data_IF_612049117319
#
_entry.id   IF_612049117319
#
_cell.length_a   1.000
_cell.length_b   1.000
_cell.length_c   1.000
_cell.angle_alpha   90.00
_cell.angle_beta   90.00
_cell.angle_gamma   90.00
#
_symmetry.space_group_name_H-M   'P 1'
#
loop_
_entity.id
_entity.type
_entity.pdbx_description
1 polymer ?
#
# COMPACT_ATOMS: atom_id res chain seq x y z
N UNK A 1 9.10 -8.74 -5.96
CA UNK A 1 8.26 -8.44 -5.31
C UNK A 1 7.08 -7.45 -5.75
N UNK A 2 7.60 -6.91 -5.22
CA UNK A 2 7.21 -5.36 -5.17
C UNK A 2 6.40 -4.91 -6.95
N UNK A 3 7.55 -5.30 -7.94
CA UNK A 3 7.05 -5.31 -9.30
C UNK A 3 6.15 -5.81 -9.76
N UNK A 4 5.48 -6.91 -9.26
CA UNK A 4 4.84 -8.12 -10.12
C UNK A 4 3.28 -7.43 -9.57
N UNK A 5 3.21 -7.18 -7.81
CA UNK A 5 1.87 -6.59 -7.36
C UNK A 5 1.72 -5.50 -7.97
N UNK A 6 2.64 -4.65 -8.37
CA UNK A 6 2.52 -3.48 -9.22
C UNK A 6 1.78 -3.49 -10.37
N UNK A 7 2.36 -4.64 -11.10
CA UNK A 7 1.88 -4.84 -12.35
C UNK A 7 0.54 -5.99 -12.66
N UNK A 8 0.21 -6.05 -11.47
CA UNK A 8 -1.18 -6.77 -10.98
C UNK A 8 -1.21 -8.12 -11.16
N UNK A 9 -0.15 -8.88 -11.43
CA UNK A 9 -0.04 -9.94 -10.90
C UNK A 9 -0.68 -10.74 -9.71
N UNK A 10 -1.30 -11.30 -9.84
CA UNK A 10 -2.60 -12.01 -9.03
C UNK A 10 -1.53 -13.42 -7.95
N UNK A 11 -0.42 -13.81 -8.47
CA UNK A 11 0.10 -15.00 -7.52
C UNK A 11 1.29 -14.02 -6.37
N UNK A 12 1.53 -12.95 -7.36
CA UNK A 12 2.56 -12.09 -5.94
C UNK A 12 1.84 -11.56 -5.49
N UNK A 13 0.53 -11.50 -4.97
CA UNK A 13 -0.59 -11.14 -4.38
C UNK A 13 -1.06 -12.61 -3.36
N UNK A 14 -1.08 -13.32 -3.91
CA UNK A 14 -1.31 -14.52 -3.16
C UNK A 14 -0.39 -14.75 -2.12
N UNK A 15 0.73 -14.24 -2.11
CA UNK A 15 2.07 -15.02 -1.58
C UNK A 15 2.33 -14.12 -0.18
N UNK A 16 2.03 -12.63 -0.83
CA UNK A 16 1.89 -11.41 -0.12
C UNK A 16 0.69 -11.72 1.25
N UNK A 17 0.03 -12.47 0.62
CA UNK A 17 -2.05 -12.69 1.49
C UNK A 17 -1.13 -13.87 2.33
N UNK A 18 -0.88 -14.58 1.87
CA UNK A 18 -0.39 -16.08 2.58
C UNK A 18 0.74 -15.62 3.76
N UNK A 19 1.80 -14.95 3.73
CA UNK A 19 2.49 -14.02 4.38
C UNK A 19 2.26 -13.36 5.75
N UNK A 20 1.57 -12.08 5.07
CA UNK A 20 1.40 -11.36 6.26
C UNK A 20 -0.39 -11.68 6.94
N UNK A 21 -1.55 -12.37 5.81
CA UNK A 21 -2.45 -12.86 6.88
C UNK A 21 -3.11 -12.76 8.50
N UNK A 22 -2.18 -13.74 8.95
CA UNK A 22 -1.89 -14.21 10.42
C UNK A 22 -1.98 -13.34 10.71
N UNK A 23 -0.66 -12.48 10.90
CA UNK A 23 0.03 -11.44 11.30
C UNK A 23 -0.83 -10.11 11.35
N UNK A 24 -1.79 -10.16 10.64
CA UNK A 24 -2.61 -9.05 10.66
C UNK A 24 -3.89 -9.36 11.50
N UNK A 25 -4.27 -10.97 11.12
CA UNK A 25 -5.66 -11.20 11.98
C UNK A 25 -5.08 -11.37 13.29
N UNK A 26 -3.57 -11.86 13.83
CA UNK A 26 -3.75 -12.04 15.42
C UNK A 26 -3.26 -10.63 16.06
N UNK A 27 -3.20 -9.37 15.19
CA UNK A 27 -3.19 -8.46 16.01
C UNK A 27 -4.66 -7.73 15.77
N UNK A 28 -5.41 -8.01 14.88
CA UNK A 28 -7.22 -7.86 14.85
C UNK A 28 -7.70 -8.37 15.94
N UNK A 29 -7.08 -9.53 15.94
CA UNK A 29 -7.90 -10.42 17.14
C UNK A 29 -7.72 -9.80 18.50
N UNK A 30 -6.33 -9.11 18.44
CA UNK A 30 -6.30 -8.93 20.27
C UNK A 30 -6.62 -7.59 20.30
N UNK A 31 -7.31 -6.64 19.54
CA UNK A 31 -7.80 -5.53 19.86
C UNK A 31 -9.17 -5.64 19.85
N UNK A 32 -9.90 -6.37 18.97
CA UNK A 32 -11.76 -7.01 18.74
C UNK A 32 -11.91 -7.65 19.93
N UNK A 33 -11.26 -8.63 19.88
CA UNK A 33 -11.34 -9.90 20.74
C UNK A 33 -12.77 -10.48 20.00
N UNK A 34 -12.94 -10.84 18.79
CA UNK A 34 -13.88 -10.90 18.03
C UNK A 34 -13.42 -11.70 17.12
N UNK A 35 -13.50 -12.88 16.72
CA UNK A 35 -13.51 -13.69 15.35
C UNK A 35 -13.89 -13.23 14.30
N UNK A 36 -15.01 -12.68 14.18
CA UNK A 36 -15.39 -12.18 12.60
C UNK A 36 -14.95 -10.63 12.59
N UNK A 37 -14.80 -9.92 13.43
CA UNK A 37 -14.10 -8.52 13.26
C UNK A 37 -12.93 -8.58 12.75
N UNK A 38 -11.96 -9.62 13.53
CA UNK A 38 -10.51 -10.25 13.04
C UNK A 38 -10.74 -10.38 11.68
N UNK A 39 -11.71 -11.30 10.97
CA UNK A 39 -11.51 -11.39 9.31
C UNK A 39 -12.26 -10.35 8.71
N UNK A 40 -13.12 -9.46 9.01
CA UNK A 40 -13.55 -8.58 8.03
C UNK A 40 -12.11 -7.49 8.04
N UNK A 41 -11.52 -7.00 9.37
CA UNK A 41 -10.37 -6.10 9.29
C UNK A 41 -9.15 -7.30 8.06
N UNK A 42 -9.08 -7.99 8.27
CA UNK A 42 -7.86 -8.69 7.39
C UNK A 42 -8.48 -8.85 5.35
N UNK A 43 -9.58 -8.65 5.38
CA UNK A 43 -10.18 -8.63 4.01
C UNK A 43 -10.30 -7.17 3.81
N UNK A 44 -10.36 -6.54 4.58
CA UNK A 44 -10.49 -4.50 4.05
C UNK A 44 -8.98 -4.59 4.17
N UNK A 45 -8.08 -4.85 4.74
CA UNK A 45 -6.85 -4.58 4.66
C UNK A 45 -6.09 -4.65 3.48
N UNK A 46 -6.33 -5.85 3.15
CA UNK A 46 -5.45 -6.93 1.87
C UNK A 46 -6.52 -6.06 0.31
N UNK A 47 -8.06 -6.07 0.39
CA UNK A 47 -8.74 -5.80 -0.33
C UNK A 47 -8.14 -3.94 -0.83
N UNK A 48 -7.94 -3.19 0.36
CA UNK A 48 -7.27 -1.37 -0.07
C UNK A 48 -5.75 -1.57 -0.44
N UNK A 49 -5.16 -2.87 0.36
CA UNK A 49 -3.82 -3.04 -0.73
C UNK A 49 -3.83 -3.48 -2.24
N UNK A 50 -4.68 -4.10 -2.22
CA UNK A 50 -5.12 -4.44 -3.80
C UNK A 50 -5.17 -2.96 -4.87
N UNK A 51 -6.18 -2.41 -3.99
CA UNK A 51 -7.43 -1.29 -4.88
C UNK A 51 -5.49 -0.03 -4.88
N UNK A 52 -5.01 0.15 -4.07
CA UNK A 52 -3.58 1.09 -4.07
C UNK A 52 -2.71 0.58 -4.77
N UNK A 53 -2.11 -0.35 -5.09
CA UNK A 53 -1.14 -0.99 -5.78
C UNK A 53 -1.10 -0.35 -7.48
N UNK A 54 -1.91 0.19 -7.68
CA UNK A 54 -2.04 1.08 -9.47
C UNK A 54 -1.52 2.50 -8.99
N UNK A 55 -1.79 2.95 -7.59
CA UNK A 55 -1.51 4.48 -7.44
C UNK A 55 -0.38 4.49 -6.58
N UNK A 56 0.42 3.42 -6.28
CA UNK A 56 1.80 3.61 -5.40
C UNK A 56 2.58 3.71 -6.04
N UNK A 57 2.44 4.27 -7.43
CA UNK A 57 3.73 4.74 -8.38
C UNK A 57 4.73 6.12 -8.06
N UNK A 58 4.10 6.93 -6.95
CA UNK A 58 5.23 8.04 -6.55
C UNK A 58 6.08 7.65 -5.24
N UNK A 59 5.67 7.00 -4.40
CA UNK A 59 6.29 7.18 -3.17
C UNK A 59 7.20 6.28 -2.75
N UNK A 60 8.45 5.95 -4.02
CA UNK A 60 9.95 5.44 -3.70
C UNK A 60 10.51 6.55 -3.24
N UNK A 61 10.21 7.73 -3.99
CA UNK A 61 10.74 9.04 -3.63
C UNK A 61 11.19 9.21 -1.92
N UNK A 62 12.11 9.58 -1.40
CA UNK A 62 12.31 9.48 0.23
C UNK A 62 11.04 10.20 0.82
N UNK A 63 10.38 10.34 1.95
CA UNK A 63 9.76 10.85 2.65
C UNK A 63 10.22 11.82 3.40
N UNK A 64 11.66 12.51 2.92
CA UNK A 64 11.85 14.22 3.11
C UNK A 64 10.49 15.27 3.16
N UNK A 65 10.31 15.43 4.06
CA UNK A 65 9.47 16.70 3.91
C UNK A 65 10.16 17.91 3.73
N UNK A 66 9.87 18.39 2.60
CA UNK A 66 10.25 19.45 1.58
C UNK A 66 11.67 19.57 2.06
N UNK A 67 12.25 19.29 0.31
CA UNK A 67 12.78 20.41 -0.61
C UNK A 67 12.88 20.71 -1.41
N UNK A 68 12.23 22.05 -2.01
CA UNK A 68 12.43 22.67 -3.02
C UNK A 68 10.71 22.61 -4.23
N UNK A 69 10.05 23.31 -3.07
CA UNK A 69 9.27 24.30 -4.39
C UNK A 69 10.20 25.18 -4.95
N UNK A 70 10.32 25.07 -6.54
CA UNK A 70 10.83 25.85 -6.91
C UNK A 70 9.87 26.54 -7.60
N UNK A 71 9.67 28.29 -7.18
CA UNK A 71 8.82 28.85 -8.12
C UNK A 71 10.24 29.63 -8.99
N UNK A 72 9.40 29.92 -10.43
CA UNK A 72 10.26 30.41 -11.26
C UNK A 72 11.34 29.91 -12.24
N UNK A 73 9.98 29.75 -13.05
CA UNK A 73 9.95 29.34 -14.78
C UNK A 73 8.81 30.23 -15.25
N UNK A 74 8.68 31.69 -15.58
CA UNK A 74 8.67 32.33 -16.01
C UNK A 74 9.28 32.77 -17.13
N UNK A 75 9.06 32.99 -18.29
CA UNK A 75 9.05 34.01 -19.49
C UNK A 75 10.98 33.96 -19.92
N UNK A 76 10.79 33.82 -21.60
CA UNK A 76 11.45 34.24 -22.21
C UNK A 76 12.84 33.90 -22.60
N UNK A 77 13.59 33.57 -23.86
CA UNK A 77 13.25 34.44 -25.40
C UNK A 77 12.79 33.81 -26.35
N UNK A 78 13.24 34.33 -27.86
CA UNK A 78 12.06 33.63 -28.91
C UNK A 78 13.34 32.77 -29.47
#
# INVERSE_FOLDING_TARGET
MRSRIRAGDPYAFEELFAEHSKSVYNHAFRMTGDWAAAEDVVALTFLEAWRLRTDVTAAGGSLRPCDEFRPGAAVSTP
#
